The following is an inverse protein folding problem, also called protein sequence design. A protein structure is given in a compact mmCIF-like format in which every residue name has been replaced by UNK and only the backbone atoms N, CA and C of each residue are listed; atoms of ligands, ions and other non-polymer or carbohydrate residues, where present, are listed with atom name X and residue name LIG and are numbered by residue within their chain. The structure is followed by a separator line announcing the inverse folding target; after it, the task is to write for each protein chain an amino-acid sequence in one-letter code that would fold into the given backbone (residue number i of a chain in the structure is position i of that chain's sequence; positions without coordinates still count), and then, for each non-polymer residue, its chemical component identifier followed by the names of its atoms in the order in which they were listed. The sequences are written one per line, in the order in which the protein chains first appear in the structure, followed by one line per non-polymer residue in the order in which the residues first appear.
data_IF_264140034361
#
_entry.id   IF_264140034361
#
_cell.length_a   1.000
_cell.length_b   1.000
_cell.length_c   1.000
_cell.angle_alpha   90.00
_cell.angle_beta   90.00
_cell.angle_gamma   90.00
#
_symmetry.space_group_name_H-M   'P 1'
#
loop_
_entity.id
_entity.type
_entity.pdbx_description
1 polymer ?
#
# COMPACT_ATOMS: atom_id res chain seq x y z
N UNK A 1 0.58 -17.66 -8.01
CA UNK A 1 -0.03 -16.25 -8.39
C UNK A 1 -0.02 -15.76 -6.26
N UNK A 2 0.85 -14.19 -6.66
CA UNK A 2 1.14 -13.50 -5.53
C UNK A 2 -0.31 -12.70 -5.67
N UNK A 3 -1.19 -12.57 -4.35
CA UNK A 3 -2.26 -12.09 -4.38
C UNK A 3 -2.06 -11.67 -3.35
N UNK A 4 -1.98 -10.30 -2.94
CA UNK A 4 -2.44 -9.42 -2.08
C UNK A 4 -3.42 -9.27 -0.85
N UNK A 5 -2.91 -10.14 0.02
CA UNK A 5 -3.64 -10.59 1.16
C UNK A 5 -4.56 -9.32 1.94
N UNK A 6 -5.54 -8.94 2.03
CA UNK A 6 -5.74 -7.95 3.08
C UNK A 6 -5.54 -8.10 4.67
N UNK A 7 -5.45 -7.50 5.74
CA UNK A 7 -5.28 -7.85 6.81
C UNK A 7 -6.31 -7.85 7.18
N UNK A 8 -6.29 -8.49 8.18
CA UNK A 8 -7.32 -8.98 9.54
C UNK A 8 -7.72 -7.70 10.30
N UNK A 9 -8.99 -7.64 10.73
CA UNK A 9 -9.80 -6.13 11.37
C UNK A 9 -8.52 -6.52 12.81
N UNK A 10 -8.20 -7.09 13.00
CA UNK A 10 -6.74 -6.56 14.78
C UNK A 10 -5.56 -6.54 13.66
N UNK A 11 -5.20 -7.30 12.97
CA UNK A 11 -4.13 -6.89 12.30
C UNK A 11 -4.13 -5.28 11.94
N UNK A 12 -5.11 -5.19 11.32
CA UNK A 12 -5.51 -3.22 10.98
C UNK A 12 -5.21 -2.30 12.14
N UNK A 13 -5.94 -2.63 13.60
CA UNK A 13 -5.39 -2.36 14.63
C UNK A 13 -4.08 -2.29 15.08
N UNK A 14 -3.98 -3.13 14.62
CA UNK A 14 -2.51 -3.50 15.07
C UNK A 14 -1.24 -2.62 14.15
N UNK A 15 -1.21 -2.57 13.06
CA UNK A 15 -0.20 -1.61 12.12
C UNK A 15 -1.25 -0.05 12.49
N UNK A 16 -1.99 0.30 12.71
CA UNK A 16 -2.70 1.31 13.23
C UNK A 16 -1.73 1.80 14.18
N UNK A 17 -1.84 1.66 15.33
CA UNK A 17 -0.93 1.47 16.49
C UNK A 17 0.15 1.43 16.32
N UNK A 18 1.08 0.78 15.71
CA UNK A 18 2.56 0.67 15.13
C UNK A 18 2.82 2.36 14.63
N UNK A 19 2.21 2.65 14.08
CA UNK A 19 2.44 3.68 12.57
C UNK A 19 2.14 4.96 13.45
N UNK A 20 1.46 5.03 15.00
CA UNK A 20 0.94 5.76 16.24
C UNK A 20 -0.18 6.76 15.15
N UNK A 21 -1.14 5.79 14.51
CA UNK A 21 -2.32 6.69 13.61
C UNK A 21 -3.59 6.45 14.64
N UNK A 22 -3.77 7.28 14.81
CA UNK A 22 -5.41 7.00 15.71
C UNK A 22 -6.70 6.30 14.99
N UNK A 23 -6.99 6.34 13.41
CA UNK A 23 -7.78 5.56 12.67
C UNK A 23 -7.57 5.05 11.77
N UNK A 24 -8.17 4.63 10.85
CA UNK A 24 -8.36 3.85 9.79
C UNK A 24 -8.39 4.94 8.74
N UNK A 25 -7.33 6.07 8.30
CA UNK A 25 -7.73 7.09 7.15
C UNK A 25 -7.81 7.03 5.83
N UNK A 26 -8.62 7.81 4.76
CA UNK A 26 -8.14 7.58 3.44
C UNK A 26 -7.21 8.43 2.81
N UNK A 27 -6.23 7.62 2.09
CA UNK A 27 -5.16 8.63 1.77
C UNK A 27 -5.12 8.54 0.09
N UNK A 28 -4.80 9.75 -0.67
CA UNK A 28 -4.80 10.04 -1.94
C UNK A 28 -3.53 9.68 -2.39
N UNK A 29 -3.67 9.75 -3.51
CA UNK A 29 -2.35 9.22 -4.23
C UNK A 29 -1.16 9.93 -4.20
N UNK A 30 -1.32 11.14 -3.73
CA UNK A 30 0.12 11.87 -3.43
C UNK A 30 0.65 11.60 -1.97
N UNK A 31 0.13 10.79 -1.32
CA UNK A 31 0.42 9.92 0.13
C UNK A 31 0.47 9.04 -0.11
N UNK A 32 -0.24 8.03 -0.84
CA UNK A 32 -0.02 6.54 -1.08
C UNK A 32 1.47 6.29 -1.66
N UNK A 33 1.54 7.32 -2.72
CA UNK A 33 3.24 7.39 -3.10
C UNK A 33 4.20 7.80 -2.42
N UNK A 34 3.99 8.57 -1.57
CA UNK A 34 4.92 9.09 -0.33
C UNK A 34 5.46 7.87 0.54
N UNK A 35 4.16 7.31 0.66
CA UNK A 35 4.31 5.55 1.48
C UNK A 35 4.94 4.74 1.27
N UNK A 36 4.60 4.20 -0.20
CA UNK A 36 4.92 2.93 -1.12
C UNK A 36 6.09 3.32 -1.28
N UNK A 37 6.42 4.49 -2.15
CA UNK A 37 7.69 5.00 -3.13
C UNK A 37 7.58 4.78 -4.20
N UNK A 38 6.49 3.78 -4.51
CA UNK A 38 6.57 3.81 -6.18
C UNK A 38 6.02 4.75 -6.53
N UNK A 39 6.07 4.94 -8.28
CA UNK A 39 5.50 5.65 -9.12
C UNK A 39 3.88 4.97 -9.50
N UNK A 40 3.16 6.29 -9.89
CA UNK A 40 1.77 6.02 -10.36
C UNK A 40 1.96 4.75 -11.28
N UNK A 41 2.65 4.94 -11.82
CA UNK A 41 2.52 3.71 -12.93
C UNK A 41 2.66 1.97 -12.92
N UNK A 42 3.50 1.91 -11.70
CA UNK A 42 4.09 1.07 -10.84
C UNK A 42 2.92 0.21 -9.88
N UNK A 43 2.44 1.32 -9.77
CA UNK A 43 1.16 0.93 -8.61
C UNK A 43 -0.24 0.24 -9.30
N UNK A 44 -0.16 1.05 -10.69
CA UNK A 44 -1.12 0.53 -11.79
C UNK A 44 -0.88 -0.97 -12.30
N UNK A 45 0.73 -1.21 -12.56
CA UNK A 45 1.06 -2.76 -12.93
C UNK A 45 0.73 -3.11 -11.85
N UNK A 46 1.09 -3.33 -10.59
CA UNK A 46 0.98 -3.89 -9.53
C UNK A 46 -0.49 -4.23 -9.34
N UNK A 47 -1.49 -3.22 -9.31
CA UNK A 47 -2.92 -3.15 -9.43
C UNK A 47 -3.72 -4.43 -10.36
N UNK A 48 -2.80 -4.25 -11.67
CA UNK A 48 -3.21 -5.57 -12.47
C UNK A 48 -2.85 -6.83 -12.28
N UNK A 49 -1.60 -6.62 -11.51
CA UNK A 49 -0.81 -8.18 -10.91
C UNK A 49 -1.61 -8.75 -10.02
N UNK A 50 -2.45 -8.03 -8.94
CA UNK A 50 -2.78 -8.27 -7.68
C UNK A 50 -1.77 -8.06 -6.51
N UNK A 51 -1.01 -7.59 -6.87
CA UNK A 51 -0.16 -7.46 -5.54
C UNK A 51 -0.30 -6.39 -5.09
N UNK A 52 -1.30 -4.97 -5.40
CA UNK A 52 -1.41 -3.70 -4.85
C UNK A 52 -2.77 -3.89 -4.32
N UNK A 53 -2.85 -3.23 -3.25
CA UNK A 53 -4.29 -3.38 -2.76
C UNK A 53 -5.13 -2.23 -3.65
N UNK A 54 -6.21 -2.69 -3.84
CA UNK A 54 -7.65 -2.39 -4.83
C UNK A 54 -7.67 -0.57 -4.41
N UNK A 55 -7.72 0.02 -5.32
CA UNK A 55 -7.86 1.55 -5.40
C UNK A 55 -9.52 1.63 -5.20
N UNK A 56 -10.31 2.65 -4.19
CA UNK A 56 -11.64 2.58 -3.88
C UNK A 56 -12.11 3.93 -4.12
N UNK A 57 -12.39 4.25 -5.29
CA UNK A 57 -12.94 5.44 -5.78
C UNK A 57 -13.66 6.66 -4.83
N UNK A 58 -13.00 7.53 -4.68
CA UNK A 58 -13.70 8.71 -3.94
C UNK A 58 -14.74 10.17 -4.55
N UNK A 59 -14.50 9.74 -6.29
CA UNK A 59 -15.09 10.53 -6.81
C UNK A 59 -15.33 10.38 -8.24
N UNK A 60 -15.78 11.55 -9.02
CA UNK A 60 -15.39 11.28 -10.45
C UNK A 60 -13.44 11.34 -10.91
N UNK A 61 -13.04 11.76 -10.64
CA UNK A 61 -11.20 11.71 -10.72
C UNK A 61 -10.63 11.89 -9.76
N UNK A 62 -11.04 10.99 -8.35
CA UNK A 62 -10.09 10.82 -7.22
C UNK A 62 -10.44 9.24 -6.55
N UNK A 63 -9.28 8.90 -6.48
CA UNK A 63 -9.23 7.52 -5.76
C UNK A 63 -8.06 7.71 -4.89
N UNK A 64 -8.27 6.46 -3.57
CA UNK A 64 -8.07 6.89 -2.37
C UNK A 64 -8.14 4.97 -1.93
N UNK A 65 -6.82 5.21 -1.37
CA UNK A 65 -6.71 3.70 -0.30
C UNK A 65 -6.36 3.51 1.35
N UNK A 66 -7.16 3.13 1.85
CA UNK A 66 -6.83 2.83 3.01
C UNK A 66 -5.24 2.69 3.69
N UNK A 67 -5.04 3.73 4.83
CA UNK A 67 -3.99 4.01 5.07
C UNK A 67 -3.50 2.19 5.72
N UNK A 68 -4.37 1.93 6.24
CA UNK A 68 -3.74 0.05 7.22
C UNK A 68 -3.49 -0.72 6.06
N UNK A 69 -4.46 -0.42 4.72
CA UNK A 69 -3.94 -1.49 3.48
C UNK A 69 -3.00 -1.45 3.07
N UNK A 70 -1.97 -0.27 2.80
CA UNK A 70 -0.94 0.84 1.93
C UNK A 70 0.20 0.30 2.90
N UNK A 71 -0.18 0.46 4.71
CA UNK A 71 1.24 0.08 5.61
C UNK A 71 1.19 -1.57 5.90
N UNK A 72 0.28 -2.33 5.42
CA UNK A 72 0.21 -3.67 5.48
C UNK A 72 0.89 -3.75 4.01
N UNK A 73 0.85 -3.29 3.06
CA UNK A 73 1.83 -3.88 1.97
C UNK A 73 2.88 -3.35 1.62
N UNK A 74 3.29 -2.13 2.55
CA UNK A 74 4.78 -1.79 3.01
C UNK A 74 5.23 -2.44 3.58
N UNK A 75 4.92 -3.36 4.67
CA UNK A 75 5.46 -4.45 5.37
C UNK A 75 5.56 -5.74 5.40
N UNK A 76 4.58 -5.89 4.29
CA UNK A 76 4.74 -7.37 3.46
C UNK A 76 4.62 -7.48 1.79
N UNK A 77 5.44 -6.63 1.06
CA UNK A 77 5.40 -6.21 0.04
C UNK A 77 5.25 -7.64 -0.56
N UNK A 78 4.41 -8.25 -1.84
CA UNK A 78 4.20 -9.55 -2.48
C UNK A 78 6.17 -9.63 -3.37
N UNK A 79 6.38 -10.81 -2.85
CA UNK A 79 7.59 -10.80 -4.07
C UNK A 79 7.42 -10.50 -5.03
N UNK A 80 7.68 -9.25 -5.92
CA UNK A 80 7.31 -8.58 -7.08
C UNK A 80 8.72 -7.91 -7.22
N UNK A 81 9.19 -8.34 -8.48
CA UNK A 81 10.45 -8.19 -8.65
C UNK A 81 10.60 -6.20 -9.32
N UNK A 82 11.81 -5.68 -8.18
CA UNK A 82 11.96 -4.35 -8.35
C UNK A 82 10.78 -3.49 -7.93
N UNK A 83 10.72 -3.93 -6.59
CA UNK A 83 10.21 -2.90 -5.68
C UNK A 83 11.62 -2.12 -4.90
N UNK A 84 11.44 -0.97 -5.22
CA UNK A 84 12.31 0.03 -4.84
C UNK A 84 11.97 0.75 -3.69
N UNK A 85 11.70 -0.49 -1.93
CA UNK A 85 11.47 -0.70 -0.85
C UNK A 85 12.79 0.45 -0.29
N UNK A 86 12.47 1.81 0.50
CA UNK A 86 13.16 2.55 0.88
C UNK A 86 13.65 1.88 2.10
N UNK A 87 13.00 0.39 2.57
CA UNK A 87 13.51 -0.21 3.79
C UNK A 87 14.19 -1.55 2.80
N UNK A 88 14.50 -1.66 1.30
CA UNK A 88 15.33 -2.81 0.82
C UNK A 88 16.13 -1.94 -0.04
N UNK A 89 17.20 -1.63 0.60
CA UNK A 89 18.18 -0.82 0.01
C UNK A 89 18.97 -1.72 -0.33
N UNK A 90 19.33 -2.38 -1.85
CA UNK A 90 20.05 -3.35 -1.98
C UNK A 90 21.17 -2.49 -2.11
N UNK A 91 22.49 -2.99 -1.06
CA UNK A 91 23.69 -2.78 -0.93
C UNK A 91 24.16 -2.85 -2.35
N UNK A 92 24.83 -2.15 -2.96
CA UNK A 92 25.67 -2.07 -4.01
C UNK A 92 27.11 -2.92 -3.96
#
# INVERSE_FOLDING_TARGET
MKEFIYPTPEQRIQILKDNNESYDRRIREAECGNRSGLSRSRRWQLEQEGAFPKRAPMGRNSVSWLLSDILWWVRNPPSVENINNPYSRKSA
#
